data_IF_081890151007
#
_entry.id   IF_081890151007
#
_cell.length_a   1.000
_cell.length_b   1.000
_cell.length_c   1.000
_cell.angle_alpha   90.00
_cell.angle_beta   90.00
_cell.angle_gamma   90.00
#
_symmetry.space_group_name_H-M   'P 1'
#
loop_
_entity.id
_entity.type
_entity.pdbx_description
1 polymer ?
#
# COMPACT_ATOMS: atom_id res chain seq x y z
N UNK A 1 -1.04 8.06 13.00
CA UNK A 1 -1.65 7.85 11.17
C UNK A 1 -1.44 5.78 11.50
N UNK A 2 -1.01 5.28 11.28
CA UNK A 2 -1.65 4.02 11.22
C UNK A 2 -2.82 3.54 11.19
N UNK A 3 -3.08 3.57 12.78
CA UNK A 3 -4.68 3.75 13.10
C UNK A 3 -5.41 4.23 11.90
N UNK A 4 -5.16 5.50 11.36
CA UNK A 4 -5.88 6.13 10.70
C UNK A 4 -6.04 5.82 9.12
N UNK A 5 -5.07 5.40 8.89
CA UNK A 5 -4.67 4.54 7.17
C UNK A 5 -5.62 3.34 7.59
N UNK A 6 -5.37 2.80 8.36
CA UNK A 6 -6.20 1.03 8.42
C UNK A 6 -7.83 1.51 8.10
N UNK A 7 -8.16 2.13 8.81
CA UNK A 7 -9.79 2.69 9.17
C UNK A 7 -10.16 3.05 8.00
N UNK A 8 -8.96 4.06 6.91
CA UNK A 8 -9.57 4.60 5.55
C UNK A 8 -8.93 3.43 4.62
N UNK A 9 -8.61 2.37 4.75
CA UNK A 9 -9.04 0.98 4.10
C UNK A 9 -10.08 0.28 3.70
N UNK A 10 -11.55 0.48 4.56
CA UNK A 10 -12.02 0.03 5.05
C UNK A 10 -12.21 -1.34 4.57
N UNK A 11 -11.54 -2.14 4.97
CA UNK A 11 -11.34 -3.34 4.69
C UNK A 11 -12.40 -4.37 5.01
N UNK A 12 -12.56 -5.13 4.20
CA UNK A 12 -13.54 -6.63 4.10
C UNK A 12 -12.96 -7.18 4.70
N UNK A 13 -13.36 -8.76 5.46
CA UNK A 13 -12.92 -9.85 5.71
C UNK A 13 -12.70 -10.41 5.25
N UNK A 14 -12.57 -10.29 3.37
CA UNK A 14 -11.90 -11.50 2.84
C UNK A 14 -11.18 -10.49 1.71
N UNK A 15 -10.80 -9.65 2.43
CA UNK A 15 -9.85 -8.21 0.90
C UNK A 15 -8.47 -9.06 1.10
N UNK A 16 -8.10 -8.77 -0.28
CA UNK A 16 -6.36 -9.01 -0.23
C UNK A 16 -6.03 -8.03 -1.10
N UNK A 17 -4.83 -7.46 0.03
CA UNK A 17 -4.51 -6.00 0.14
C UNK A 17 -2.59 -6.36 -0.19
N UNK A 18 -2.22 -4.91 -0.73
CA UNK A 18 -0.78 -4.91 -0.82
C UNK A 18 -0.26 -3.84 0.49
N UNK A 19 0.81 -3.70 0.82
CA UNK A 19 1.59 -2.94 1.46
C UNK A 19 2.49 -2.78 1.44
N UNK A 20 3.15 -1.65 0.34
CA UNK A 20 3.95 -0.91 -0.47
C UNK A 20 4.65 -0.38 0.06
N UNK A 21 6.14 -0.29 0.13
CA UNK A 21 7.10 0.22 1.32
C UNK A 21 6.69 -0.33 2.72
N UNK A 22 6.62 -1.52 2.95
CA UNK A 22 6.13 -1.99 4.68
C UNK A 22 6.60 -2.02 5.19
N UNK A 23 8.46 -1.48 5.41
CA UNK A 23 9.42 -1.09 6.12
C UNK A 23 9.40 -2.64 7.31
N UNK A 24 8.84 -2.43 8.50
CA UNK A 24 9.33 -3.04 9.79
C UNK A 24 7.75 -4.05 9.19
N UNK A 25 6.59 -4.05 8.82
CA UNK A 25 5.54 -4.92 8.44
C UNK A 25 4.42 -4.43 9.47
N UNK A 26 4.26 -3.24 9.75
CA UNK A 26 3.58 -2.86 11.03
C UNK A 26 2.39 -2.50 10.49
N UNK A 27 2.14 -2.18 9.50
CA UNK A 27 1.18 -2.30 8.42
C UNK A 27 0.06 -3.09 8.23
N UNK A 28 1.11 -4.33 7.62
CA UNK A 28 0.81 -5.58 7.37
C UNK A 28 -0.11 -5.95 8.29
N UNK A 29 1.14 -6.30 9.61
CA UNK A 29 0.93 -7.14 10.91
C UNK A 29 -0.97 -6.51 11.20
N UNK A 30 -1.02 -4.97 11.17
CA UNK A 30 -2.38 -4.51 11.90
C UNK A 30 -3.69 -4.65 10.83
N UNK A 31 -3.32 -4.87 9.32
CA UNK A 31 -4.24 -5.39 8.92
C UNK A 31 -4.38 -7.05 8.52
N UNK A 32 -3.40 -7.64 8.71
CA UNK A 32 -3.76 -9.45 8.89
C UNK A 32 -4.25 -9.64 10.26
N UNK A 33 -4.02 -8.92 11.47
CA UNK A 33 -5.15 -9.03 12.59
C UNK A 33 -6.49 -8.93 12.73
N UNK A 34 -6.74 -8.27 11.77
CA UNK A 34 -8.01 -7.67 11.39
C UNK A 34 -9.33 -9.16 11.31
N UNK A 35 -8.95 -10.37 10.17
CA UNK A 35 -9.95 -11.31 10.02
C UNK A 35 -8.34 -12.24 9.39
N UNK A 36 -8.43 -13.64 9.53
CA UNK A 36 -7.67 -14.56 9.10
C UNK A 36 -8.22 -14.66 7.25
N UNK A 37 -9.22 -14.65 6.74
CA UNK A 37 -9.43 -14.14 5.50
C UNK A 37 -8.91 -13.10 4.73
N UNK A 38 -8.69 -12.07 5.34
CA UNK A 38 -7.49 -10.91 4.30
C UNK A 38 -5.86 -11.20 4.12
N UNK A 39 -6.00 -11.66 2.97
CA UNK A 39 -4.60 -11.94 2.27
C UNK A 39 -4.07 -10.06 2.10
N UNK A 40 -2.51 -10.57 3.03
CA UNK A 40 -1.73 -9.28 2.70
C UNK A 40 -0.23 -9.95 1.88
N UNK A 41 -0.10 -9.16 1.14
CA UNK A 41 1.04 -9.04 0.44
C UNK A 41 1.89 -7.90 0.65
N UNK A 42 3.00 -8.51 1.61
CA UNK A 42 4.24 -7.05 2.36
C UNK A 42 5.22 -7.18 1.30
N UNK A 43 5.29 -6.03 0.83
CA UNK A 43 6.57 -5.35 -0.52
C UNK A 43 7.55 -4.38 -0.15
N UNK A 44 8.74 -5.14 0.20
CA UNK A 44 9.84 -4.47 0.65
C UNK A 44 11.39 -4.80 -0.24
N UNK A 45 12.31 -3.74 -0.23
CA UNK A 45 13.28 -3.97 -0.76
C UNK A 45 14.73 -3.99 -0.04
N UNK A 46 14.37 -3.84 1.06
CA UNK A 46 15.79 -3.53 2.36
C UNK A 46 16.00 -4.54 3.10
N UNK A 47 16.87 -4.95 3.07
CA UNK A 47 17.41 -7.03 3.32
C UNK A 47 16.67 -6.99 5.07
N UNK A 48 17.74 -5.84 5.52
CA UNK A 48 17.15 -5.40 7.52
C UNK A 48 15.60 -6.02 7.59
N UNK A 49 14.99 -4.69 6.56
CA UNK A 49 13.30 -4.78 6.42
C UNK A 49 12.49 -5.76 6.66
N UNK A 50 13.01 -6.49 5.68
CA UNK A 50 12.24 -8.23 5.33
C UNK A 50 12.58 -8.88 6.68
N UNK A 51 13.74 -8.98 7.05
CA UNK A 51 13.77 -9.89 8.64
C UNK A 51 13.14 -9.46 9.56
N UNK A 52 12.51 -8.07 9.51
CA UNK A 52 11.99 -7.56 10.60
C UNK A 52 10.01 -8.10 10.05
N UNK A 53 10.30 -7.77 9.24
CA UNK A 53 8.60 -8.25 8.67
C UNK A 53 8.42 -10.00 9.46
N UNK A 54 9.58 -10.72 8.79
CA UNK A 54 9.35 -12.14 8.99
C UNK A 54 9.03 -12.56 10.63
N UNK A 55 10.13 -11.66 11.26
CA UNK A 55 10.16 -11.99 12.68
C UNK A 55 8.70 -11.28 13.27
N UNK A 56 8.06 -10.47 12.95
CA UNK A 56 6.24 -9.62 13.10
C UNK A 56 5.71 -10.88 12.41
N UNK A 57 5.89 -11.71 11.75
CA UNK A 57 4.65 -12.61 11.47
C UNK A 57 5.14 -13.96 12.13
N UNK A 58 6.00 -14.02 12.80
CA UNK A 58 6.26 -15.53 13.41
C UNK A 58 5.46 -15.25 14.76
N UNK A 59 6.29 -13.70 15.49
CA UNK A 59 5.70 -13.27 16.28
C UNK A 59 4.47 -13.50 17.00
N UNK A 60 3.82 -12.79 15.92
CA UNK A 60 2.26 -12.94 15.86
C UNK A 60 1.05 -13.68 15.34
N UNK A 61 1.89 -14.72 14.78
CA UNK A 61 1.39 -16.08 14.36
C UNK A 61 0.48 -15.60 13.31
N UNK A 62 1.16 -14.79 11.77
CA UNK A 62 -0.03 -14.47 10.97
C UNK A 62 0.43 -15.26 9.46
N UNK A 63 -0.04 -16.20 8.89
CA UNK A 63 0.34 -16.93 7.96
C UNK A 63 -0.55 -16.14 6.90
N UNK A 64 -1.48 -15.21 7.23
CA UNK A 64 -2.09 -14.61 5.80
C UNK A 64 -1.22 -13.04 5.19
N UNK A 65 -0.31 -13.29 6.06
CA UNK A 65 0.62 -12.54 5.44
C UNK A 65 1.97 -13.12 4.74
N UNK A 66 2.49 -12.63 3.28
CA UNK A 66 3.39 -13.13 2.44
C UNK A 66 4.59 -11.89 2.51
N UNK A 67 5.59 -12.26 1.94
CA UNK A 67 6.38 -10.87 2.03
C UNK A 67 6.70 -10.68 0.22
N UNK A 68 6.94 -9.97 -0.28
CA UNK A 68 7.51 -9.75 -1.50
C UNK A 68 8.56 -9.11 -1.46
N UNK A 69 9.75 -9.63 -1.65
CA UNK A 69 11.18 -8.98 -1.79
C UNK A 69 11.35 -8.00 -3.06
N UNK A 70 11.35 -7.35 -2.82
CA UNK A 70 11.53 -5.86 -3.83
C UNK A 70 10.81 -5.00 -4.28
N UNK A 71 11.57 -4.07 -5.18
CA UNK A 71 10.87 -2.48 -5.29
C UNK A 71 9.59 -2.84 -6.02
N UNK A 72 8.67 -1.66 -5.63
CA UNK A 72 7.65 -1.51 -6.48
C UNK A 72 7.91 -0.32 -7.23
N UNK A 73 7.10 -0.73 -8.93
CA UNK A 73 6.32 -1.43 -9.08
C UNK A 73 6.67 -2.66 -10.01
N UNK A 74 8.03 -2.67 -9.91
CA UNK A 74 8.32 -3.94 -10.72
C UNK A 74 8.47 -5.39 -10.00
N UNK A 75 8.09 -5.62 -8.93
CA UNK A 75 7.76 -6.75 -8.30
C UNK A 75 6.50 -6.88 -8.14
N UNK A 76 5.36 -6.09 -8.41
CA UNK A 76 3.96 -5.99 -8.22
C UNK A 76 3.80 -6.63 -10.04
N UNK A 77 4.54 -6.04 -10.89
CA UNK A 77 4.38 -6.73 -12.28
C UNK A 77 4.33 -7.96 -12.74
N UNK A 78 4.89 -8.93 -11.65
CA UNK A 78 5.46 -10.10 -11.81
C UNK A 78 4.69 -11.12 -10.76
N UNK A 79 4.00 -9.85 -9.85
CA UNK A 79 3.17 -10.78 -8.66
C UNK A 79 2.04 -11.44 -9.95
N UNK A 80 1.95 -12.91 -9.42
CA UNK A 80 0.86 -13.44 -10.24
C UNK A 80 -0.31 -14.34 -8.66
N UNK A 81 0.45 -14.61 -7.84
CA UNK A 81 0.20 -14.98 -6.54
C UNK A 81 -1.48 -14.33 -6.00
N UNK A 82 -1.39 -12.81 -5.79
CA UNK A 82 -2.89 -12.17 -5.92
C UNK A 82 -3.39 -11.78 -7.07
N UNK A 83 -4.83 -12.97 -7.44
CA UNK A 83 -5.50 -12.82 -8.53
C UNK A 83 -6.34 -11.63 -9.14
N UNK A 84 -6.45 -11.04 -7.71
CA UNK A 84 -7.76 -9.76 -7.48
C UNK A 84 -7.06 -8.68 -6.06
N UNK A 85 -6.25 -7.97 -6.09
CA UNK A 85 -5.88 -7.32 -5.60
C UNK A 85 -7.03 -5.94 -5.33
N UNK A 86 -7.74 -6.04 -3.94
CA UNK A 86 -8.89 -5.13 -3.82
C UNK A 86 -8.37 -3.70 -2.74
N UNK A 87 -7.31 -3.62 -2.03
CA UNK A 87 -6.78 -2.83 -1.53
C UNK A 87 -5.18 -2.89 -1.71
N UNK A 88 -4.84 -1.50 -1.29
CA UNK A 88 -3.57 -0.86 -1.42
C UNK A 88 -3.13 0.18 -0.21
N UNK A 89 -2.00 0.07 0.46
CA UNK A 89 -1.27 0.62 0.88
C UNK A 89 0.01 1.55 1.12
N UNK A 90 0.27 2.34 0.53
CA UNK A 90 1.65 2.92 -0.16
C UNK A 90 2.35 3.76 1.00
N UNK A 91 2.98 3.51 1.93
CA UNK A 91 4.07 3.74 2.79
C UNK A 91 4.98 4.73 2.63
N UNK A 92 5.82 4.15 1.46
CA UNK A 92 7.06 4.71 0.64
C UNK A 92 7.05 3.83 -0.99
N UNK A 93 6.92 5.34 -2.09
CA UNK A 93 6.77 4.91 -3.56
C UNK A 93 8.37 5.39 -4.15
N UNK A 94 9.62 5.53 -3.08
CA UNK A 94 10.79 5.77 -3.71
C UNK A 94 11.08 6.07 -4.70
N UNK A 95 9.98 7.80 -5.22
CA UNK A 95 9.86 8.62 -6.28
C UNK A 95 9.73 8.44 -7.86
N UNK A 96 8.54 6.65 -7.21
CA UNK A 96 8.02 5.95 -8.69
C UNK A 96 6.41 6.00 -8.16
N UNK A 97 5.60 6.99 -7.73
CA UNK A 97 4.20 7.05 -7.32
C UNK A 97 3.61 6.60 -8.80
N UNK A 98 3.79 7.70 -9.72
CA UNK A 98 3.37 7.23 -10.49
C UNK A 98 3.04 5.55 -11.37
N UNK A 99 3.89 5.37 -11.50
CA UNK A 99 4.05 3.78 -11.68
C UNK A 99 3.46 2.73 -11.05
N UNK A 100 4.02 3.02 -9.94
CA UNK A 100 2.92 1.80 -8.52
C UNK A 100 1.65 2.02 -9.23
N UNK A 101 0.96 3.66 -9.32
CA UNK A 101 -0.60 3.93 -9.52
C UNK A 101 -0.97 3.12 -10.21
N UNK A 102 -0.15 3.22 -12.11
CA UNK A 102 -0.26 2.75 -13.38
C UNK A 102 -0.79 1.40 -12.93
N UNK A 103 0.20 0.78 -12.69
CA UNK A 103 -0.01 -0.56 -11.95
C UNK A 103 -0.92 -1.24 -11.45
N UNK A 104 -0.92 -0.48 -10.29
CA UNK A 104 -2.35 -0.89 -9.31
C UNK A 104 -3.57 -1.00 -10.05
N UNK A 105 -3.95 0.05 -11.09
CA UNK A 105 -4.97 0.50 -11.85
C UNK A 105 -5.53 -0.55 -12.71
N UNK A 106 -4.24 -1.07 -13.71
CA UNK A 106 -4.54 -1.75 -14.45
C UNK A 106 -4.66 -3.45 -13.93
N UNK A 107 -4.38 -3.56 -12.52
CA UNK A 107 -4.41 -4.93 -11.75
C UNK A 107 -5.99 -4.76 -11.04
N UNK A 108 -6.66 -3.26 -10.96
CA UNK A 108 -8.02 -3.37 -10.13
C UNK A 108 -8.38 -2.24 -10.54
N UNK A 109 -9.36 -1.65 -11.84
CA UNK A 109 -9.64 -0.05 -11.05
C UNK A 109 -10.91 0.13 -10.56
N UNK A 110 -11.16 -0.71 -9.54
CA UNK A 110 -11.88 -1.12 -8.16
C UNK A 110 -11.48 -0.82 -6.73
N UNK A 111 -9.76 -0.54 -6.94
CA UNK A 111 -8.91 -0.89 -5.77
C UNK A 111 -9.10 0.49 -4.96
N UNK A 112 -8.78 0.32 -3.85
CA UNK A 112 -8.79 0.95 -2.59
C UNK A 112 -7.85 1.57 -2.44
N UNK A 113 -7.22 2.91 -2.48
CA UNK A 113 -5.68 3.23 -2.19
C UNK A 113 -5.76 3.75 -1.30
N UNK A 114 -4.90 4.13 -0.55
CA UNK A 114 -4.45 4.65 0.83
C UNK A 114 -2.65 5.13 0.83
N UNK A 115 -2.48 6.41 0.78
CA UNK A 115 -1.40 6.99 0.86
C UNK A 115 -0.70 7.51 1.89
N UNK A 116 0.28 7.16 2.27
CA UNK A 116 0.87 8.14 3.59
C UNK A 116 1.77 8.81 2.79
N UNK A 117 1.33 10.21 3.01
CA UNK A 117 2.64 10.70 2.31
C UNK A 117 3.66 11.33 3.61
N UNK A 118 4.44 11.02 3.68
CA UNK A 118 5.40 12.06 4.83
C UNK A 118 6.35 12.63 4.55
N UNK A 119 6.71 12.46 3.08
CA UNK A 119 8.06 12.88 2.73
C UNK A 119 6.81 14.34 1.59
N UNK A 120 7.97 15.43 1.42
CA UNK A 120 7.76 16.68 0.87
C UNK A 120 7.84 16.04 -0.50
N UNK A 121 8.65 14.71 -1.24
CA UNK A 121 9.00 14.30 -2.54
C UNK A 121 7.65 13.45 -2.65
N UNK A 122 6.76 12.54 -2.28
CA UNK A 122 5.53 12.15 -2.24
C UNK A 122 4.39 13.40 -2.67
N UNK A 123 4.68 14.06 -1.73
CA UNK A 123 3.46 15.49 -1.93
C UNK A 123 3.60 15.78 -3.02
N UNK A 124 4.77 16.05 -3.53
CA UNK A 124 4.93 17.11 -4.66
C UNK A 124 4.98 15.77 -5.89
N UNK A 125 5.03 14.60 -5.87
CA UNK A 125 4.98 13.44 -6.51
C UNK A 125 2.61 13.51 -7.37
N UNK A 126 2.59 13.63 -6.01
CA UNK A 126 0.98 13.46 -6.12
C UNK A 126 0.19 15.22 -6.32
N UNK A 127 0.71 16.29 -5.99
CA UNK A 127 0.89 17.52 -6.85
C UNK A 127 0.32 17.63 -8.17
N UNK A 128 1.78 17.26 -8.93
CA UNK A 128 1.91 16.88 -10.29
C UNK A 128 1.32 15.94 -10.54
N UNK A 129 1.16 14.59 -10.50
CA UNK A 129 -0.21 13.74 -10.69
C UNK A 129 -1.48 14.49 -11.00
N UNK A 130 -1.92 15.60 -10.03
CA UNK A 130 -3.04 16.26 -10.23
C UNK A 130 -2.84 16.91 -11.23
N UNK A 131 -1.97 17.81 -11.28
CA UNK A 131 -1.95 18.42 -12.50
C UNK A 131 -1.89 18.14 -14.08
N UNK A 132 -1.58 16.84 -14.17
CA UNK A 132 -1.36 16.60 -15.82
C UNK A 132 -2.58 15.59 -15.66
N UNK A 133 -2.90 15.30 -17.32
CA UNK A 133 -3.85 14.15 -18.02
C UNK A 133 -4.29 12.90 -17.30
N UNK A 134 -3.23 12.14 -16.44
CA UNK A 134 -3.19 11.34 -15.70
C UNK A 134 -3.92 11.60 -14.34
N UNK A 135 -5.09 12.61 -14.72
CA UNK A 135 -5.98 12.92 -13.69
C UNK A 135 -7.08 11.90 -13.96
N UNK A 136 -7.14 11.24 -14.86
CA UNK A 136 -8.50 10.35 -15.50
C UNK A 136 -7.75 8.70 -14.05
N UNK A 137 -6.76 8.49 -13.92
CA UNK A 137 -6.55 7.57 -12.83
C UNK A 137 -7.07 8.38 -11.49
N UNK A 138 -6.31 9.30 -10.95
CA UNK A 138 -6.85 10.14 -10.01
C UNK A 138 -8.28 9.96 -9.73
N UNK A 139 -9.01 10.72 -10.81
CA UNK A 139 -10.00 10.63 -11.18
C UNK A 139 -11.24 9.68 -10.99
N UNK A 140 -11.49 8.84 -11.16
CA UNK A 140 -11.59 7.28 -10.61
C UNK A 140 -11.38 6.53 -9.44
N UNK A 141 -10.64 7.49 -8.94
CA UNK A 141 -10.34 7.13 -7.04
C UNK A 141 -11.09 8.17 -6.99
N UNK A 142 -11.71 8.13 -5.62
CA UNK A 142 -12.12 9.31 -4.88
C UNK A 142 -11.35 9.62 -4.19
N UNK A 143 -10.34 10.59 -4.37
CA UNK A 143 -9.31 11.15 -3.61
C UNK A 143 -9.72 12.09 -2.54
N UNK A 144 -9.74 11.49 -1.44
CA UNK A 144 -9.77 12.26 -0.19
C UNK A 144 -8.93 12.39 1.09
N UNK A 145 -8.57 13.85 0.83
CA UNK A 145 -7.26 13.84 1.73
C UNK A 145 -7.72 14.63 3.26
N UNK A 146 -6.93 14.06 4.39
CA UNK A 146 -6.38 14.64 5.63
C UNK A 146 -4.97 15.00 6.22
N UNK A 147 -5.13 15.99 6.07
CA UNK A 147 -3.59 16.63 6.37
C UNK A 147 -4.05 16.56 7.83
N UNK A 148 -2.57 15.67 8.39
CA UNK A 148 -2.25 16.25 10.06
C UNK A 148 -1.45 16.64 10.12
N UNK A 149 -0.39 17.27 11.11
CA UNK A 149 0.91 17.97 11.23
C UNK A 149 1.69 17.10 10.80
N UNK A 150 2.16 17.53 9.16
CA UNK A 150 3.66 17.04 8.91
C UNK A 150 3.20 15.63 7.72
N UNK A 151 1.81 15.26 7.49
CA UNK A 151 1.67 14.23 6.83
C UNK A 151 0.39 14.50 6.25
N UNK A 152 -0.15 13.30 4.95
CA UNK A 152 -1.05 13.94 4.61
C UNK A 152 -1.53 12.18 4.36
N UNK A 153 -2.76 12.02 4.33
CA UNK A 153 -2.99 10.87 3.65
C UNK A 153 -4.60 11.06 2.71
N UNK A 154 -4.02 10.15 1.58
CA UNK A 154 -4.92 10.08 -0.03
C UNK A 154 -5.90 9.05 -0.27
N UNK A 155 -6.70 9.32 0.08
CA UNK A 155 -8.13 7.69 0.07
C UNK A 155 -8.49 7.83 -1.55
#
# INVERSE_FOLDING_TARGET
IRALSICKLHLKEDSVCYDIGSGTGSVAVEIAKRSGQIQVFAIEKKPLALELIQKNIEKFALPNIQVIAGEAPDCLKTEERSEHPTHAFIGGSSGRLKEILDVLYEKNHAMRIVINCISLETIRELTLLKQTAVSRILKSFRCRYLVQKQSAIII
#
